data_IF_269160435791
#
_entry.id   IF_269160435791
#
_cell.length_a   1.000
_cell.length_b   1.000
_cell.length_c   1.000
_cell.angle_alpha   90.00
_cell.angle_beta   90.00
_cell.angle_gamma   90.00
#
_symmetry.space_group_name_H-M   'P 1'
#
loop_
_entity.id
_entity.type
_entity.pdbx_description
1 polymer ?
#
# COMPACT_ATOMS: atom_id res chain seq x y z
N UNK A 1 -14.84 63.08 -11.06
CA UNK A 1 -14.33 62.27 -12.12
C UNK A 1 -13.33 61.41 -11.48
N UNK A 2 -13.42 59.88 -11.91
CA UNK A 2 -13.09 58.54 -12.38
C UNK A 2 -11.72 58.55 -11.11
N UNK A 3 -12.69 57.50 -9.89
CA UNK A 3 -11.27 56.85 -9.13
C UNK A 3 -11.62 54.85 -9.82
N UNK A 4 -10.60 54.58 -10.48
CA UNK A 4 -10.03 53.67 -10.67
C UNK A 4 -10.00 52.83 -10.05
N UNK A 5 -10.06 51.87 -9.21
CA UNK A 5 -9.86 50.75 -8.44
C UNK A 5 -9.30 49.41 -9.10
N UNK A 6 -8.00 49.06 -9.10
CA UNK A 6 -7.30 48.20 -9.88
C UNK A 6 -7.99 46.49 -8.66
N UNK A 7 -8.95 46.13 -9.19
CA UNK A 7 -9.32 44.84 -8.31
C UNK A 7 -8.37 43.71 -9.47
N UNK A 8 -7.28 43.34 -8.63
CA UNK A 8 -6.25 41.98 -8.83
C UNK A 8 -7.44 41.16 -8.59
N UNK A 9 -7.16 40.62 -10.01
CA UNK A 9 -7.98 38.90 -9.83
C UNK A 9 -7.70 38.23 -9.87
N UNK A 10 -7.53 37.34 -8.23
CA UNK A 10 -6.52 35.97 -7.89
C UNK A 10 -7.38 35.43 -9.07
N UNK A 11 -6.54 34.91 -9.75
CA UNK A 11 -6.71 33.49 -10.43
C UNK A 11 -7.13 32.27 -9.89
N UNK A 12 -8.43 31.67 -9.91
CA UNK A 12 -8.72 30.71 -9.38
C UNK A 12 -7.59 29.43 -9.90
N UNK A 13 -6.24 29.18 -9.39
CA UNK A 13 -5.95 27.79 -9.63
C UNK A 13 -6.71 27.01 -9.24
N UNK A 14 -8.27 26.72 -10.21
CA UNK A 14 -8.59 25.73 -10.49
C UNK A 14 -8.14 24.52 -10.68
N UNK A 15 -8.19 23.45 -9.50
CA UNK A 15 -7.78 22.21 -9.79
C UNK A 15 -7.71 21.64 -11.11
N UNK A 16 -6.70 21.23 -11.72
CA UNK A 16 -6.04 19.80 -12.68
C UNK A 16 -5.07 19.58 -11.59
N UNK A 17 -5.63 18.84 -10.37
CA UNK A 17 -4.72 17.68 -10.22
C UNK A 17 -4.76 17.06 -11.30
N UNK A 18 -3.97 16.77 -11.87
CA UNK A 18 -3.40 15.90 -13.03
C UNK A 18 -3.72 14.74 -12.70
N UNK A 19 -4.62 14.43 -12.94
CA UNK A 19 -5.06 12.61 -12.96
C UNK A 19 -4.17 12.03 -14.21
N UNK A 20 -2.89 12.10 -13.93
CA UNK A 20 -2.08 10.93 -14.42
C UNK A 20 -2.28 9.70 -13.93
N UNK A 21 -3.24 9.63 -14.30
CA UNK A 21 -4.25 7.71 -13.04
C UNK A 21 -3.67 7.16 -14.63
N UNK A 22 -2.49 6.44 -14.62
CA UNK A 22 -1.60 5.73 -14.92
C UNK A 22 -1.83 4.87 -13.95
N UNK A 23 -2.88 3.59 -14.40
CA UNK A 23 -3.38 2.65 -13.12
C UNK A 23 -2.34 1.91 -13.23
N UNK A 24 -1.23 2.24 -12.13
CA UNK A 24 0.42 1.73 -12.15
C UNK A 24 -0.46 0.11 -12.20
N UNK A 25 -0.07 -0.85 -12.73
CA UNK A 25 0.14 -2.56 -12.98
C UNK A 25 0.14 -3.01 -11.86
N UNK A 26 -0.45 -3.91 -11.29
CA UNK A 26 0.09 -4.93 -9.89
C UNK A 26 1.70 -5.25 -9.95
N UNK A 27 2.62 -5.23 -9.01
CA UNK A 27 3.92 -5.86 -8.90
C UNK A 27 3.76 -7.17 -8.77
N UNK A 28 4.74 -7.70 -10.24
CA UNK A 28 4.68 -8.96 -10.89
C UNK A 28 5.01 -9.90 -9.36
N UNK A 29 4.54 -11.16 -9.43
CA UNK A 29 5.17 -11.90 -8.49
C UNK A 29 6.01 -12.86 -8.63
N UNK A 30 7.52 -13.09 -8.11
CA UNK A 30 8.40 -13.94 -8.43
C UNK A 30 8.48 -15.40 -9.16
N UNK A 31 8.74 -15.70 -10.10
CA UNK A 31 8.70 -17.28 -10.32
C UNK A 31 8.62 -18.30 -9.35
N UNK A 32 9.24 -17.98 -8.19
CA UNK A 32 9.56 -18.87 -6.73
C UNK A 32 10.03 -17.90 -5.72
N UNK A 33 9.02 -17.90 -4.74
CA UNK A 33 9.26 -17.19 -3.36
C UNK A 33 10.07 -18.14 -2.84
N UNK A 34 11.33 -17.13 -2.60
CA UNK A 34 12.70 -16.72 -1.62
C UNK A 34 12.29 -16.29 -0.04
N UNK A 35 13.59 -16.74 0.83
CA UNK A 35 13.18 -16.42 1.95
C UNK A 35 13.25 -14.96 1.78
N UNK A 36 13.85 -14.00 1.00
CA UNK A 36 14.37 -13.03 0.81
C UNK A 36 13.05 -12.45 0.68
N UNK A 37 12.23 -12.26 -0.58
CA UNK A 37 10.99 -12.12 -0.65
C UNK A 37 9.81 -12.29 0.38
N UNK A 38 10.06 -13.64 0.93
CA UNK A 38 9.18 -13.41 2.39
C UNK A 38 9.36 -12.16 3.57
N UNK A 39 10.89 -11.63 3.36
CA UNK A 39 10.74 -10.59 4.28
C UNK A 39 10.45 -9.73 4.04
N UNK A 40 10.88 -9.08 2.43
CA UNK A 40 10.15 -7.99 1.94
C UNK A 40 8.45 -8.06 1.88
N UNK A 41 7.95 -9.19 1.85
CA UNK A 41 6.16 -9.54 1.79
C UNK A 41 5.94 -8.94 3.15
N UNK A 42 6.68 -9.90 4.01
CA UNK A 42 6.35 -9.05 6.01
C UNK A 42 6.49 -7.85 5.89
N UNK A 43 7.28 -6.86 5.42
CA UNK A 43 7.88 -5.66 5.74
C UNK A 43 6.60 -5.21 4.51
N UNK A 44 6.10 -5.50 3.21
CA UNK A 44 4.88 -4.64 2.85
C UNK A 44 3.67 -4.97 3.37
N UNK A 45 3.37 -6.27 4.08
CA UNK A 45 1.94 -6.01 4.44
C UNK A 45 1.83 -5.19 5.71
N UNK A 46 3.02 -5.08 6.77
CA UNK A 46 2.77 -4.54 7.87
C UNK A 46 3.10 -2.71 8.00
N UNK A 47 3.93 -2.75 6.91
CA UNK A 47 4.29 -1.25 6.42
C UNK A 47 2.74 -0.75 5.63
N UNK A 48 2.30 -1.02 5.04
CA UNK A 48 1.15 -0.78 4.02
C UNK A 48 -0.06 -0.93 4.75
N UNK A 49 -0.46 -1.73 5.97
CA UNK A 49 -1.44 -1.83 6.90
C UNK A 49 -2.96 -0.85 6.84
N UNK A 50 -3.35 -1.15 6.93
CA UNK A 50 -4.45 -0.40 6.67
C UNK A 50 -5.02 0.52 7.60
N UNK A 51 -5.31 1.73 7.86
CA UNK A 51 -5.65 2.69 8.45
C UNK A 51 -6.88 3.51 7.90
N UNK A 52 -7.87 3.83 9.19
CA UNK A 52 -9.08 4.21 8.80
C UNK A 52 -8.74 6.12 9.07
N UNK A 53 -9.64 6.11 8.10
CA UNK A 53 -9.93 8.08 7.63
C UNK A 53 -10.83 8.31 7.47
N UNK A 54 -11.34 9.33 7.48
CA UNK A 54 -12.05 9.91 6.98
C UNK A 54 -12.70 10.24 5.36
N UNK A 55 -13.51 9.36 5.23
CA UNK A 55 -14.01 8.86 3.33
C UNK A 55 -13.48 7.24 3.22
N UNK A 56 -13.04 6.69 4.08
CA UNK A 56 -12.31 5.37 4.20
C UNK A 56 -11.57 4.70 4.54
N UNK A 57 -10.96 3.48 4.45
CA UNK A 57 -9.61 2.33 4.69
C UNK A 57 -8.64 2.78 3.59
N UNK A 58 -7.51 3.63 4.13
CA UNK A 58 -6.02 3.67 3.37
C UNK A 58 -5.21 3.16 3.90
N UNK A 59 -4.22 2.94 2.87
CA UNK A 59 -2.51 2.48 3.40
C UNK A 59 -2.11 3.78 4.39
N UNK A 60 -1.52 2.92 5.38
CA UNK A 60 -1.06 4.15 6.57
C UNK A 60 0.28 4.64 5.44
N UNK A 61 1.11 3.65 5.11
CA UNK A 61 2.30 4.36 4.12
C UNK A 61 2.18 5.25 3.19
N UNK A 62 1.48 4.66 2.03
CA UNK A 62 1.22 5.25 0.80
C UNK A 62 0.27 6.43 0.81
N UNK A 63 -1.00 6.66 1.94
CA UNK A 63 -2.18 6.92 1.70
C UNK A 63 -2.93 6.42 0.55
N UNK A 64 -2.88 6.03 0.01
CA UNK A 64 -3.26 5.42 -0.97
C UNK A 64 -4.69 4.56 -1.01
N UNK A 65 -6.10 4.20 -1.32
CA UNK A 65 -6.65 3.47 -1.32
C UNK A 65 -6.26 1.98 -0.90
N UNK A 66 -6.38 1.66 0.52
CA UNK A 66 -6.42 0.17 0.75
C UNK A 66 -7.11 -0.81 0.14
N UNK A 67 -6.45 -2.54 0.14
CA UNK A 67 -4.59 -2.55 -0.54
C UNK A 67 -4.29 -2.19 -1.09
N UNK A 68 -3.20 -1.11 -0.86
CA UNK A 68 -2.35 -0.62 -2.16
C UNK A 68 -1.39 -1.73 -2.61
N UNK A 69 -0.99 -1.31 -3.51
CA UNK A 69 -0.02 -2.08 -4.40
C UNK A 69 0.84 -3.24 -3.99
N UNK A 70 1.54 -2.81 -3.03
CA UNK A 70 2.70 -3.31 -2.29
C UNK A 70 2.32 -4.32 -1.23
N UNK A 71 0.69 -3.57 -0.17
CA UNK A 71 0.02 -4.84 0.23
C UNK A 71 -0.70 -6.02 -0.18
N UNK A 72 -1.05 -5.63 -1.54
CA UNK A 72 -1.50 -6.68 -2.46
C UNK A 72 -0.22 -7.45 -2.80
N UNK A 73 0.88 -7.27 -3.00
CA UNK A 73 1.63 -8.01 -3.33
C UNK A 73 2.08 -8.64 -2.61
N UNK A 74 2.58 -8.05 -0.61
CA UNK A 74 2.97 -8.54 0.17
C UNK A 74 1.82 -9.89 0.49
N UNK A 75 0.97 -9.89 0.64
CA UNK A 75 -0.16 -10.73 0.76
C UNK A 75 -0.19 -11.74 -0.52
N UNK A 76 0.08 -11.80 -1.40
CA UNK A 76 0.29 -12.87 -2.42
C UNK A 76 1.64 -13.84 -2.35
N UNK A 77 2.50 -13.09 -1.83
CA UNK A 77 3.96 -13.52 -1.76
C UNK A 77 4.14 -14.48 -0.44
N UNK A 78 2.96 -13.70 0.62
CA UNK A 78 2.43 -14.56 1.80
C UNK A 78 2.05 -16.07 1.37
N UNK A 79 0.94 -15.99 0.94
CA UNK A 79 0.14 -16.61 0.65
C UNK A 79 0.47 -17.82 -0.11
N UNK A 80 1.68 -17.68 -0.95
CA UNK A 80 2.38 -18.28 -2.53
C UNK A 80 3.18 -19.23 -1.10
N UNK A 81 3.92 -18.36 -0.06
CA UNK A 81 4.73 -19.00 0.94
C UNK A 81 4.25 -20.31 2.02
N UNK A 82 2.83 -20.48 1.84
CA UNK A 82 2.19 -21.12 2.83
C UNK A 82 1.13 -20.32 3.67
N UNK A 83 1.28 -19.34 3.84
CA UNK A 83 0.45 -18.71 5.19
C UNK A 83 -0.71 -18.43 5.10
N UNK A 84 -1.79 -18.76 5.90
CA UNK A 84 -3.33 -18.99 5.92
C UNK A 84 -3.35 -16.61 5.79
N UNK A 85 -4.73 -16.47 5.70
CA UNK A 85 -4.91 -15.32 5.86
C UNK A 85 -5.34 -14.98 7.41
N UNK A 86 -5.11 -15.56 8.21
CA UNK A 86 -4.74 -15.56 9.58
C UNK A 86 -3.72 -15.12 10.41
N UNK A 87 -2.93 -15.88 9.78
CA UNK A 87 -1.70 -15.57 10.19
C UNK A 87 -1.20 -14.44 9.63
N UNK A 88 -1.43 -14.57 8.21
CA UNK A 88 -0.81 -12.55 7.57
C UNK A 88 -1.27 -11.85 8.72
N UNK A 89 -2.85 -11.59 8.98
CA UNK A 89 -3.36 -10.77 9.87
C UNK A 89 -2.64 -10.88 11.19
N UNK A 90 -2.14 -11.86 11.76
CA UNK A 90 -1.57 -11.59 12.99
C UNK A 90 -0.32 -11.04 13.10
N UNK A 91 0.16 -10.56 11.93
CA UNK A 91 1.57 -9.88 10.88
C UNK A 91 1.40 -8.81 11.57
N UNK A 92 0.46 -8.42 10.69
CA UNK A 92 -0.29 -7.03 10.68
C UNK A 92 -0.65 -6.34 11.70
N UNK A 93 -1.27 -7.01 12.55
CA UNK A 93 -1.62 -6.74 13.95
C UNK A 93 -0.31 -6.56 14.78
N UNK A 94 0.32 -7.38 14.79
CA UNK A 94 1.55 -7.74 15.45
C UNK A 94 2.09 -6.20 15.23
N UNK A 95 2.24 -5.59 14.37
CA UNK A 95 3.08 -4.66 13.43
C UNK A 95 4.13 -4.52 13.57
N UNK A 96 4.79 -5.44 13.75
CA UNK A 96 6.92 -5.99 13.41
C UNK A 96 7.18 -6.03 11.88
N UNK A 97 7.91 -5.33 11.09
CA UNK A 97 7.98 -5.48 9.89
C UNK A 97 9.46 -6.31 10.01
N UNK A 98 10.03 -6.80 10.98
CA UNK A 98 11.00 -7.19 10.82
C UNK A 98 10.87 -9.08 11.49
N UNK A 99 9.57 -9.48 11.70
CA UNK A 99 9.42 -10.88 11.84
C UNK A 99 9.09 -11.77 11.00
N UNK A 100 10.47 -12.66 11.02
CA UNK A 100 10.95 -14.04 10.71
C UNK A 100 9.29 -15.23 10.73
N UNK A 101 9.37 -15.26 9.25
CA UNK A 101 8.49 -16.29 8.79
C UNK A 101 8.78 -17.55 8.65
N UNK A 102 8.34 -19.21 9.24
CA UNK A 102 9.07 -20.02 9.38
C UNK A 102 9.45 -20.67 8.20
N UNK A 103 10.46 -21.39 7.69
CA UNK A 103 10.03 -22.04 6.44
C UNK A 103 9.00 -23.05 5.89
N UNK A 104 8.39 -23.41 4.75
CA UNK A 104 7.40 -23.58 4.35
C UNK A 104 7.42 -25.07 5.10
N UNK A 105 6.54 -25.92 5.97
CA UNK A 105 6.25 -26.97 6.32
C UNK A 105 6.85 -27.90 4.72
N UNK A 106 7.98 -29.07 4.60
CA UNK A 106 7.54 -29.92 3.06
C UNK A 106 6.16 -30.68 3.50
N UNK A 107 5.54 -31.03 2.72
CA UNK A 107 4.79 -32.12 2.80
C UNK A 107 5.36 -33.59 2.66
N UNK A 108 4.83 -34.09 4.33
CA UNK A 108 4.77 -35.42 4.33
C UNK A 108 5.36 -36.55 3.27
#
# INVERSE_FOLDING_TARGET
MSSTAHRVRRAASSGAAEASGEVLRDIPLPPYVTGEDTQFAVRAVVVHAPRRWSGGVICRNDASPHPCRLHRWGTRVLALRGLRAAEIAALIERGDPTAVVPPPKRPA
#
